data_IF_187054722784
#
_entry.id   IF_187054722784
#
_cell.length_a   1.000
_cell.length_b   1.000
_cell.length_c   1.000
_cell.angle_alpha   90.00
_cell.angle_beta   90.00
_cell.angle_gamma   90.00
#
_symmetry.space_group_name_H-M   'P 1'
#
loop_
_entity.id
_entity.type
_entity.pdbx_description
1 polymer ?
#
# COMPACT_ATOMS: atom_id res chain seq x y z
N UNK A 1 0.19 -1.89 39.39
CA UNK A 1 0.89 -2.98 38.17
C UNK A 1 0.38 -2.85 36.79
N UNK A 2 -0.02 -1.89 36.39
CA UNK A 2 -1.35 -1.98 34.81
C UNK A 2 -0.45 -1.25 33.67
N UNK A 3 0.96 -0.61 33.88
CA UNK A 3 1.47 0.10 32.88
C UNK A 3 2.27 -0.75 31.78
N UNK A 4 2.40 -2.08 31.92
CA UNK A 4 3.54 -2.77 31.05
C UNK A 4 2.93 -3.99 30.34
N UNK A 5 1.74 -3.91 30.28
CA UNK A 5 0.64 -4.31 29.23
C UNK A 5 0.51 -3.48 28.00
N UNK A 6 0.57 -2.15 28.32
CA UNK A 6 0.29 -1.32 27.02
C UNK A 6 0.97 -0.94 26.39
N UNK A 7 2.85 -0.97 26.68
CA UNK A 7 3.65 -0.70 26.13
C UNK A 7 4.34 -1.79 24.99
N UNK A 8 3.41 -2.70 25.19
CA UNK A 8 3.77 -4.29 24.82
C UNK A 8 2.84 -4.19 23.15
N UNK A 9 2.24 -3.30 23.05
CA UNK A 9 1.29 -3.34 21.77
C UNK A 9 1.95 -2.38 20.54
N UNK A 10 2.78 -1.47 21.20
CA UNK A 10 3.24 -0.26 19.85
C UNK A 10 4.37 -0.73 19.36
N UNK A 11 5.17 -2.33 19.59
CA UNK A 11 6.49 -2.65 19.75
C UNK A 11 6.68 -3.36 18.30
N UNK A 12 5.93 -3.89 17.62
CA UNK A 12 5.96 -4.22 15.86
C UNK A 12 5.63 -3.48 15.16
N UNK A 13 6.77 -1.76 15.03
CA UNK A 13 6.63 -0.94 14.34
C UNK A 13 7.74 -1.89 13.33
N UNK A 14 7.50 -2.57 12.47
CA UNK A 14 9.03 -3.13 11.62
C UNK A 14 9.08 -1.88 10.43
N UNK A 15 10.45 -1.83 10.45
CA UNK A 15 11.47 -1.15 9.52
C UNK A 15 11.16 -1.35 8.19
N UNK A 16 9.98 -0.48 7.35
CA UNK A 16 9.74 -0.72 5.65
C UNK A 16 11.18 0.07 5.17
N UNK A 17 11.27 1.38 6.19
CA UNK A 17 12.44 1.47 5.86
C UNK A 17 12.84 2.28 6.73
N UNK A 18 14.13 1.87 7.57
CA UNK A 18 14.22 2.83 9.00
C UNK A 18 14.89 3.72 8.94
N UNK A 19 15.33 3.99 7.81
CA UNK A 19 15.93 5.84 8.07
C UNK A 19 17.03 5.81 6.15
N UNK A 20 16.31 7.16 5.89
CA UNK A 20 17.40 7.49 4.75
C UNK A 20 17.10 6.99 3.46
N UNK A 21 17.32 7.70 2.18
CA UNK A 21 16.70 7.77 0.99
C UNK A 21 17.52 6.58 0.08
N UNK A 22 17.98 5.94 0.88
CA UNK A 22 19.24 4.79 0.48
C UNK A 22 19.81 3.76 1.00
N UNK A 23 18.49 3.38 1.86
CA UNK A 23 18.68 2.02 2.16
C UNK A 23 18.71 0.42 1.94
N UNK A 24 19.64 -0.18 2.56
CA UNK A 24 18.93 -1.84 2.13
C UNK A 24 17.75 -2.12 2.41
N UNK A 25 17.03 -2.61 1.58
CA UNK A 25 15.77 -3.72 1.65
C UNK A 25 15.59 -4.32 2.71
N UNK A 26 15.12 -5.17 3.71
CA UNK A 26 15.21 -5.75 4.50
C UNK A 26 15.03 -7.08 3.25
N UNK A 27 16.26 -8.24 4.05
CA UNK A 27 16.59 -9.04 2.89
C UNK A 27 15.97 -10.11 3.85
N UNK A 28 15.12 -9.94 5.04
CA UNK A 28 14.74 -11.65 5.74
C UNK A 28 13.36 -11.71 5.21
N UNK A 29 13.64 -13.07 4.15
CA UNK A 29 12.62 -13.51 3.10
C UNK A 29 11.41 -14.07 4.42
N UNK A 30 10.11 -13.94 4.14
CA UNK A 30 9.06 -14.19 5.07
C UNK A 30 8.58 -13.74 5.89
N UNK A 31 9.45 -13.19 6.28
CA UNK A 31 9.28 -12.50 7.70
C UNK A 31 7.95 -11.17 7.54
N UNK A 32 7.53 -10.83 8.25
CA UNK A 32 5.82 -9.80 8.64
C UNK A 32 6.97 -8.18 8.77
N UNK A 33 7.02 -7.43 8.23
CA UNK A 33 7.88 -6.10 8.18
C UNK A 33 6.51 -5.04 8.63
N UNK A 34 5.75 -5.03 8.71
CA UNK A 34 4.69 -4.38 9.58
C UNK A 34 3.80 -5.43 8.89
N UNK A 35 2.83 -4.44 10.69
CA UNK A 35 1.97 -5.34 10.93
C UNK A 35 0.52 -4.14 11.87
N UNK A 36 -0.48 -3.93 10.91
CA UNK A 36 -1.33 -2.96 12.49
C UNK A 36 -2.51 -3.85 12.52
N UNK A 37 -3.27 -4.22 14.03
CA UNK A 37 -4.76 -4.17 13.98
C UNK A 37 -5.46 -3.15 13.78
N UNK A 38 -6.54 -3.70 13.03
CA UNK A 38 -7.27 -2.49 12.03
C UNK A 38 -8.76 -2.64 12.80
N UNK A 39 -8.90 -1.97 13.94
CA UNK A 39 -9.99 -2.30 14.64
C UNK A 39 -11.75 -1.74 13.94
N UNK A 40 -11.54 -1.18 13.13
CA UNK A 40 -12.41 -0.77 12.34
C UNK A 40 -13.28 -1.84 11.13
N UNK A 41 -12.17 -2.93 10.87
CA UNK A 41 -12.25 -3.76 10.32
C UNK A 41 -12.27 -5.29 10.83
N UNK A 42 -11.77 -4.70 12.00
CA UNK A 42 -11.50 -6.14 13.20
C UNK A 42 -10.81 -7.25 12.35
N UNK A 43 -9.61 -6.38 11.70
CA UNK A 43 -8.63 -7.81 11.05
C UNK A 43 -6.83 -7.23 11.63
N UNK A 44 -6.25 -8.08 11.75
CA UNK A 44 -4.53 -7.94 11.28
C UNK A 44 -4.76 -7.79 10.12
N UNK A 45 -3.56 -6.31 9.81
CA UNK A 45 -3.64 -6.11 7.80
C UNK A 45 -1.92 -6.45 8.63
N UNK A 46 -0.85 -7.01 7.38
CA UNK A 46 0.23 -7.48 7.73
C UNK A 46 1.18 -7.10 5.82
N UNK A 47 2.50 -6.62 6.64
CA UNK A 47 2.93 -6.91 4.91
C UNK A 47 4.32 -7.95 5.06
N UNK A 48 4.45 -8.22 4.04
CA UNK A 48 5.86 -9.00 3.74
C UNK A 48 6.41 -9.19 2.34
N UNK A 49 7.80 -8.80 2.22
CA UNK A 49 8.45 -8.95 0.82
C UNK A 49 7.81 -10.16 0.02
N UNK A 50 7.47 -9.56 -1.08
CA UNK A 50 7.03 -11.04 -1.94
C UNK A 50 8.01 -11.91 -2.40
N UNK A 51 8.05 -13.39 -2.22
CA UNK A 51 8.59 -14.21 -2.43
C UNK A 51 8.52 -14.71 -3.67
N UNK A 52 9.59 -15.69 -4.36
CA UNK A 52 9.50 -16.77 -5.21
C UNK A 52 8.15 -17.40 -5.29
N UNK A 53 7.75 -17.85 -3.88
CA UNK A 53 6.42 -18.44 -3.54
C UNK A 53 5.13 -18.34 -4.01
N UNK A 54 5.44 -16.81 -3.78
CA UNK A 54 4.14 -16.27 -4.15
C UNK A 54 3.90 -16.14 -6.26
N UNK A 55 4.44 -16.49 -6.72
CA UNK A 55 4.48 -15.78 -8.19
C UNK A 55 3.74 -17.22 -8.84
N UNK A 56 2.81 -17.59 -8.42
CA UNK A 56 2.03 -18.57 -8.88
C UNK A 56 0.67 -17.77 -8.38
N UNK A 57 0.61 -17.11 -7.07
CA UNK A 57 -0.61 -16.52 -6.92
C UNK A 57 -0.74 -15.00 -7.65
N UNK A 58 0.68 -14.35 -7.66
CA UNK A 58 0.88 -13.14 -8.53
C UNK A 58 0.65 -13.38 -9.62
N UNK A 59 0.75 -14.18 -10.74
CA UNK A 59 0.14 -14.48 -11.95
C UNK A 59 -0.89 -14.55 -11.80
N UNK A 60 -1.67 -15.32 -11.23
CA UNK A 60 -3.39 -15.63 -10.85
C UNK A 60 -4.16 -14.32 -11.18
N UNK A 61 -3.19 -13.31 -9.98
CA UNK A 61 -3.67 -11.73 -9.94
C UNK A 61 -3.63 -10.96 -11.21
N UNK A 62 -2.42 -11.17 -11.64
CA UNK A 62 -1.85 -10.28 -12.99
C UNK A 62 -3.26 -10.43 -13.97
N UNK A 63 -2.95 -11.90 -14.01
CA UNK A 63 -4.45 -12.11 -15.38
C UNK A 63 -5.60 -12.38 -15.03
N UNK A 64 -6.20 -11.82 -13.80
CA UNK A 64 -7.57 -11.22 -13.62
C UNK A 64 -8.06 -10.42 -14.35
N UNK A 65 -9.21 -10.50 -15.03
CA UNK A 65 -9.49 -9.46 -16.00
C UNK A 65 -9.72 -7.70 -15.74
N UNK A 66 -10.19 -7.92 -14.26
CA UNK A 66 -10.28 -6.66 -13.51
C UNK A 66 -8.99 -5.84 -13.02
N UNK A 67 -7.74 -6.46 -13.27
CA UNK A 67 -6.75 -6.12 -12.86
C UNK A 67 -5.77 -5.61 -13.86
N UNK A 68 -6.31 -7.06 -14.71
CA UNK A 68 -5.31 -6.77 -16.28
C UNK A 68 -5.40 -5.03 -17.06
N UNK A 69 -6.97 -5.19 -16.78
CA UNK A 69 -7.71 -3.97 -17.54
C UNK A 69 -7.16 -2.72 -17.25
N UNK A 70 -6.12 -2.55 -15.86
CA UNK A 70 -5.93 -1.16 -15.65
C UNK A 70 -3.99 -1.24 -15.45
N UNK A 71 -3.78 -2.14 -15.06
CA UNK A 71 -2.10 -3.02 -14.72
C UNK A 71 -1.47 -3.24 -16.48
N UNK A 72 -2.27 -3.80 -17.38
CA UNK A 72 -2.26 -4.16 -18.76
C UNK A 72 -0.66 -5.05 -18.53
N UNK A 73 -0.69 -6.22 -17.40
CA UNK A 73 0.34 -7.22 -17.54
C UNK A 73 -0.44 -8.51 -17.12
N UNK A 74 -0.67 -9.07 -17.75
CA UNK A 74 -1.39 -10.40 -18.01
C UNK A 74 -0.08 -11.01 -18.82
N UNK A 75 1.06 -11.20 -18.28
CA UNK A 75 1.89 -11.86 -19.01
C UNK A 75 2.18 -13.19 -18.47
N UNK A 76 3.26 -13.59 -19.50
CA UNK A 76 3.77 -14.82 -18.99
C UNK A 76 4.48 -15.16 -17.68
N UNK A 77 4.51 -16.31 -17.03
CA UNK A 77 5.27 -16.70 -15.63
C UNK A 77 6.53 -16.33 -15.39
N UNK A 78 7.60 -16.63 -16.69
CA UNK A 78 9.19 -15.65 -16.40
C UNK A 78 8.73 -14.46 -16.52
N UNK A 79 8.30 -13.38 -17.71
CA UNK A 79 7.86 -12.29 -17.39
C UNK A 79 7.75 -11.35 -16.07
N UNK A 80 6.62 -12.36 -15.53
CA UNK A 80 6.01 -11.81 -13.84
C UNK A 80 7.78 -11.86 -13.23
N UNK A 81 7.89 -12.93 -13.01
CA UNK A 81 9.55 -13.23 -12.30
C UNK A 81 10.04 -12.22 -12.61
N UNK A 82 10.51 -11.80 -13.34
CA UNK A 82 11.66 -11.07 -14.26
C UNK A 82 11.48 -9.49 -13.58
N UNK A 83 10.08 -9.01 -13.92
CA UNK A 83 9.28 -7.82 -13.78
C UNK A 83 9.75 -7.76 -11.58
N UNK A 84 8.87 -9.14 -10.89
CA UNK A 84 9.00 -9.02 -9.92
C UNK A 84 10.81 -8.90 -9.31
N UNK A 85 11.72 -9.65 -9.94
CA UNK A 85 13.57 -9.33 -9.96
C UNK A 85 13.75 -8.18 -9.60
N UNK A 86 13.76 -7.57 -10.58
CA UNK A 86 13.81 -5.94 -10.77
C UNK A 86 12.95 -5.45 -9.85
N UNK A 87 12.13 -5.55 -8.92
CA UNK A 87 11.75 -4.56 -8.27
C UNK A 87 12.12 -5.35 -6.75
N UNK A 88 12.21 -6.41 -6.84
CA UNK A 88 13.20 -6.67 -5.48
C UNK A 88 14.89 -6.26 -5.47
N UNK A 89 14.92 -6.12 -6.44
CA UNK A 89 16.82 -5.53 -6.98
C UNK A 89 16.87 -3.91 -6.66
N UNK A 90 15.52 -3.51 -7.14
CA UNK A 90 15.35 -1.98 -7.04
C UNK A 90 15.82 -0.83 -5.28
N UNK A 91 16.41 -0.26 -5.10
CA UNK A 91 16.72 0.24 -3.78
C UNK A 91 15.55 1.03 -3.48
N UNK A 92 14.87 1.67 -4.41
CA UNK A 92 13.57 2.32 -4.22
C UNK A 92 12.22 2.33 -3.93
N UNK A 93 12.31 0.79 -4.70
CA UNK A 93 10.91 0.19 -4.24
C UNK A 93 10.59 -1.34 -3.11
N UNK A 94 9.65 -1.53 -2.51
CA UNK A 94 9.23 -2.79 -1.68
C UNK A 94 8.51 -3.43 -2.47
N UNK A 95 8.53 -4.65 -2.92
CA UNK A 95 7.14 -4.85 -3.69
C UNK A 95 6.94 -6.29 -2.76
N UNK A 96 5.27 -5.63 -2.63
CA UNK A 96 5.06 -6.37 -1.20
C UNK A 96 3.92 -6.98 -1.33
N UNK A 97 3.53 -8.67 -0.36
CA UNK A 97 2.42 -8.83 0.05
C UNK A 97 1.50 -8.69 0.62
N UNK A 98 0.14 -7.99 0.90
CA UNK A 98 -0.36 -7.91 1.96
C UNK A 98 -1.55 -8.45 2.37
N UNK A 99 -1.46 -8.75 3.42
CA UNK A 99 -2.87 -9.57 4.31
C UNK A 99 -3.33 -9.47 5.71
N UNK A 100 -4.64 -9.99 5.07
CA UNK A 100 -5.67 -9.87 6.37
C UNK A 100 -5.74 -11.37 6.84
N UNK A 101 -5.43 -10.83 8.27
CA UNK A 101 -4.89 -11.95 9.11
C UNK A 101 -4.30 -12.93 8.95
N UNK A 102 -3.75 -13.94 7.94
CA UNK A 102 -3.51 -15.00 7.69
C UNK A 102 -3.85 -15.38 6.19
N UNK A 103 -4.74 -14.66 5.24
CA UNK A 103 -4.94 -14.76 4.63
C UNK A 103 -4.17 -13.36 2.96
N UNK A 104 -3.56 -14.29 2.28
CA UNK A 104 -2.69 -13.16 1.17
C UNK A 104 -3.49 -12.73 0.41
N UNK A 105 -4.02 -11.13 0.07
CA UNK A 105 -4.94 -10.88 -0.81
C UNK A 105 -4.54 -9.61 -1.80
N UNK A 106 -3.56 -8.90 -1.96
CA UNK A 106 -2.86 -7.72 -2.17
C UNK A 106 -1.53 -8.04 -2.48
N UNK A 107 -1.24 -7.03 -4.03
CA UNK A 107 0.23 -6.88 -4.23
C UNK A 107 0.22 -5.21 -4.11
N UNK A 108 1.55 -4.95 -3.56
CA UNK A 108 1.20 -3.52 -3.26
C UNK A 108 3.01 -2.94 -3.65
N UNK A 109 3.57 -2.23 -4.04
CA UNK A 109 4.89 -1.56 -3.97
C UNK A 109 4.74 0.11 -3.65
N UNK A 110 5.70 -0.10 -2.17
CA UNK A 110 5.88 1.19 -1.83
C UNK A 110 7.23 1.88 -2.08
N UNK A 111 6.92 2.88 -2.45
CA UNK A 111 8.35 3.28 -2.98
C UNK A 111 8.48 4.95 -2.72
N UNK A 112 9.95 5.37 -2.62
CA UNK A 112 10.63 6.40 -3.24
C UNK A 112 9.97 7.44 -4.33
N UNK A 113 9.08 8.40 -4.16
CA UNK A 113 8.54 9.27 -4.83
C UNK A 113 9.28 9.96 -5.95
N UNK A 114 9.91 10.19 -5.01
CA UNK A 114 11.20 11.53 -5.61
C UNK A 114 12.23 10.51 -6.23
N UNK A 115 12.72 9.31 -6.36
CA UNK A 115 13.37 8.54 -7.54
C UNK A 115 12.73 7.90 -8.31
N UNK A 116 11.43 8.00 -8.51
CA UNK A 116 10.84 7.23 -9.45
C UNK A 116 10.11 8.53 -10.68
N UNK A 117 9.95 7.76 -12.00
CA UNK A 117 9.43 8.36 -12.83
C UNK A 117 8.71 9.30 -12.43
N UNK A 118 7.10 9.28 -11.43
CA UNK A 118 6.64 10.18 -11.41
C UNK A 118 6.95 11.47 -10.61
N UNK A 119 8.03 11.65 -10.29
CA UNK A 119 9.09 12.66 -9.84
C UNK A 119 9.76 13.81 -11.00
N UNK A 120 9.10 13.61 -11.88
CA UNK A 120 9.17 14.48 -13.27
C UNK A 120 8.00 15.40 -13.87
N UNK A 121 6.49 15.39 -12.74
CA UNK A 121 4.98 15.07 -12.79
C UNK A 121 4.90 16.27 -12.19
N UNK A 122 5.73 16.32 -10.99
CA UNK A 122 5.82 17.28 -9.72
C UNK A 122 6.40 17.49 -9.06
N UNK A 123 6.13 18.57 -7.90
CA UNK A 123 7.30 19.12 -6.98
C UNK A 123 7.29 18.04 -5.94
N UNK A 124 8.29 17.07 -6.26
CA UNK A 124 8.30 15.71 -5.30
C UNK A 124 9.45 15.83 -4.27
N UNK A 125 8.92 15.89 -3.09
CA UNK A 125 9.47 16.46 -1.70
C UNK A 125 10.48 14.71 -1.62
N UNK A 126 11.81 14.96 -1.22
CA UNK A 126 12.94 14.01 -0.67
C UNK A 126 12.36 12.48 -0.33
N UNK A 127 11.59 12.87 0.76
CA UNK A 127 10.27 11.71 1.94
C UNK A 127 9.03 11.29 1.47
N UNK A 128 8.25 11.61 0.07
CA UNK A 128 7.42 11.50 -0.38
C UNK A 128 7.47 9.94 -0.66
N UNK A 129 6.23 8.97 -0.37
CA UNK A 129 6.13 7.85 -0.88
C UNK A 129 5.07 7.68 -1.65
N UNK A 130 5.52 6.77 -2.68
CA UNK A 130 4.25 6.31 -3.81
C UNK A 130 4.08 5.02 -3.53
N UNK A 131 2.91 4.98 -3.78
CA UNK A 131 1.87 3.17 -3.60
C UNK A 131 1.48 2.70 -5.00
N UNK A 132 1.88 1.76 -5.71
CA UNK A 132 0.78 0.94 -6.58
C UNK A 132 0.40 -0.12 -5.88
N UNK A 133 -0.91 -0.60 -5.81
CA UNK A 133 -1.36 -1.43 -5.87
C UNK A 133 -2.78 -2.01 -6.30
N UNK A 134 -2.77 -3.32 -5.87
CA UNK A 134 -3.94 -4.35 -6.48
C UNK A 134 -4.48 -5.22 -5.62
N UNK A 135 -6.24 -5.48 -5.22
CA UNK A 135 -6.30 -6.78 -4.50
C UNK A 135 -6.81 -7.47 -6.06
N UNK A 136 -6.26 -8.63 -5.29
CA UNK A 136 -6.40 -9.73 -5.94
C UNK A 136 -7.33 -11.09 -5.50
N UNK A 137 -7.55 -11.21 -4.14
CA UNK A 137 -8.70 -11.91 -3.50
C UNK A 137 -10.12 -11.20 -3.50
N UNK A 138 -10.68 -11.99 -4.09
CA UNK A 138 -12.28 -11.29 -4.58
C UNK A 138 -12.84 -11.17 -3.15
N UNK A 139 -12.69 -12.07 -2.06
CA UNK A 139 -13.24 -12.08 -0.72
C UNK A 139 -12.69 -10.84 0.24
N UNK A 140 -11.60 -10.39 -0.12
CA UNK A 140 -10.80 -8.84 0.44
C UNK A 140 -11.64 -7.69 -0.06
N UNK A 141 -12.30 -7.77 -1.29
CA UNK A 141 -13.09 -6.46 -1.64
C UNK A 141 -13.82 -5.92 -0.86
N UNK A 142 -14.60 -4.58 -1.68
CA UNK A 142 -15.43 -4.00 -0.98
C UNK A 142 -15.06 -2.63 -0.53
N UNK A 143 -15.97 -1.86 -0.04
CA UNK A 143 -15.66 -0.20 0.44
C UNK A 143 -14.88 -0.39 1.99
N UNK A 144 -15.84 -1.24 2.82
CA UNK A 144 -15.32 -1.43 4.31
C UNK A 144 -14.00 -2.03 4.43
N UNK A 145 -13.50 -3.65 3.87
CA UNK A 145 -12.11 -3.60 3.48
C UNK A 145 -11.62 -3.03 3.12
N UNK A 146 -11.49 -1.90 2.37
CA UNK A 146 -10.60 -1.09 1.21
C UNK A 146 -9.91 0.07 2.24
N UNK A 147 -11.24 0.91 2.98
CA UNK A 147 -10.58 1.60 4.01
C UNK A 147 -9.84 1.08 5.17
N UNK A 148 -10.57 0.01 5.85
CA UNK A 148 -9.50 -0.07 6.70
C UNK A 148 -8.34 -0.91 6.42
N UNK A 149 -7.84 -1.33 5.57
CA UNK A 149 -6.71 -1.64 5.09
C UNK A 149 -5.91 -0.70 4.35
N UNK A 150 -6.40 0.14 3.91
CA UNK A 150 -5.90 1.20 2.90
C UNK A 150 -5.06 2.54 4.48
N UNK A 151 -6.00 1.90 5.37
CA UNK A 151 -5.50 3.21 5.98
C UNK A 151 -4.47 2.51 7.30
N UNK A 152 -4.28 1.38 7.45
CA UNK A 152 -3.70 0.59 7.80
C UNK A 152 -2.34 0.69 7.24
N UNK A 153 -2.39 0.72 6.05
CA UNK A 153 -1.29 1.05 4.63
C UNK A 153 -0.51 1.96 5.04
N UNK A 154 -1.72 3.59 5.08
CA UNK A 154 -0.85 4.51 5.09
C UNK A 154 -0.35 4.86 6.57
N UNK A 155 -0.74 4.30 7.31
CA UNK A 155 -0.23 4.31 8.88
C UNK A 155 1.06 3.83 9.23
N UNK A 156 1.15 2.79 9.11
CA UNK A 156 2.72 2.32 8.54
C UNK A 156 3.81 2.33 7.98
N UNK A 157 3.32 3.25 6.56
CA UNK A 157 3.98 3.95 5.75
C UNK A 157 4.88 5.33 6.66
N UNK A 158 3.74 5.98 7.11
CA UNK A 158 3.89 7.27 7.92
C UNK A 158 4.50 6.90 9.23
N UNK A 159 4.59 5.64 9.98
CA UNK A 159 5.12 5.54 11.10
C UNK A 159 6.81 4.32 10.98
N UNK A 160 6.78 4.07 9.44
CA UNK A 160 8.01 3.87 9.06
C UNK A 160 9.22 4.59 8.89
N UNK A 161 8.52 6.14 8.21
CA UNK A 161 9.43 7.34 8.19
C UNK A 161 8.71 8.22 8.37
N UNK A 162 9.19 9.11 9.50
CA UNK A 162 8.73 10.19 10.25
C UNK A 162 8.67 11.86 9.80
N UNK A 163 9.81 11.62 8.86
CA UNK A 163 9.74 12.56 7.59
C UNK A 163 8.67 12.43 6.78
N UNK A 164 7.92 12.07 6.09
CA UNK A 164 6.92 11.63 5.19
C UNK A 164 5.79 12.08 5.56
N UNK A 165 5.52 13.46 4.57
CA UNK A 165 4.62 13.93 4.70
C UNK A 165 3.69 14.29 3.83
N UNK A 166 3.90 13.29 2.94
CA UNK A 166 2.81 13.34 1.62
C UNK A 166 2.86 11.77 1.02
N UNK A 167 1.58 10.50 0.52
CA UNK A 167 1.74 9.78 0.05
C UNK A 167 1.05 10.10 -1.15
N UNK A 168 1.49 9.21 -2.37
CA UNK A 168 1.25 9.83 -3.41
C UNK A 168 1.07 8.49 -4.57
N UNK A 169 -0.17 8.58 -5.36
CA UNK A 169 -0.81 7.37 -6.49
C UNK A 169 -0.93 8.24 -7.73
N UNK A 170 -0.61 7.48 -9.02
CA UNK A 170 -0.75 7.87 -10.26
C UNK A 170 -1.71 6.68 -10.83
N UNK A 171 -3.00 6.34 -10.47
CA UNK A 171 -3.65 5.43 -11.38
C UNK A 171 -4.16 6.30 -12.21
N UNK A 172 -4.48 5.06 -13.38
CA UNK A 172 -5.38 5.36 -14.59
C UNK A 172 -6.46 6.63 -14.47
N UNK A 173 -6.59 7.88 -15.03
CA UNK A 173 -7.59 8.71 -14.66
C UNK A 173 -9.03 8.19 -15.00
N UNK A 174 -9.14 6.96 -15.72
CA UNK A 174 -10.35 6.46 -15.79
C UNK A 174 -11.09 5.63 -15.20
N UNK A 175 -9.46 4.92 -13.49
CA UNK A 175 -10.41 3.94 -13.20
C UNK A 175 -11.33 4.90 -11.56
N UNK A 176 -12.34 5.34 -12.14
CA UNK A 176 -13.08 6.24 -11.21
C UNK A 176 -13.30 5.14 -10.03
N UNK A 177 -13.72 4.11 -9.98
CA UNK A 177 -13.71 3.30 -8.97
C UNK A 177 -12.59 3.42 -7.77
N UNK A 178 -11.33 3.31 -8.06
CA UNK A 178 -9.92 3.67 -7.53
C UNK A 178 -10.12 5.00 -7.00
N UNK A 179 -10.39 6.10 -7.89
CA UNK A 179 -10.27 7.38 -7.53
C UNK A 179 -11.59 7.52 -6.18
N UNK A 180 -12.62 7.58 -6.38
CA UNK A 180 -13.61 7.16 -5.52
C UNK A 180 -13.30 6.74 -4.06
N UNK A 181 -12.42 5.87 -4.39
CA UNK A 181 -12.51 4.87 -3.04
C UNK A 181 -10.75 5.38 -2.22
N UNK A 182 -9.99 5.89 -2.68
CA UNK A 182 -9.14 7.04 -2.61
C UNK A 182 -9.18 8.46 -2.15
N UNK A 183 -10.19 9.34 -2.54
CA UNK A 183 -10.92 10.59 -2.02
C UNK A 183 -11.49 10.53 -0.91
N UNK A 184 -12.34 8.79 -0.36
CA UNK A 184 -12.71 8.44 0.95
C UNK A 184 -11.75 8.57 1.95
N UNK A 185 -10.00 8.54 1.89
CA UNK A 185 -9.44 8.50 2.26
C UNK A 185 -8.41 9.54 2.24
N UNK A 186 -8.73 10.44 2.50
CA UNK A 186 -8.26 12.04 1.86
C UNK A 186 -6.89 11.84 0.93
N UNK A 187 -7.47 11.23 -0.10
CA UNK A 187 -6.23 11.12 -0.93
C UNK A 187 -6.59 12.47 -2.44
N UNK A 188 -6.53 13.43 -2.10
CA UNK A 188 -7.27 14.42 -3.23
C UNK A 188 -6.56 14.39 -4.37
N UNK A 189 -7.44 14.14 -5.91
CA UNK A 189 -6.74 14.18 -6.84
C UNK A 189 -6.02 15.71 -7.21
N UNK A 190 -5.07 16.14 -7.71
CA UNK A 190 -4.27 17.36 -8.15
C UNK A 190 -4.44 17.45 -9.24
N UNK A 191 -4.05 16.55 -10.28
CA UNK A 191 -4.32 17.22 -12.25
C UNK A 191 -3.74 15.80 -13.02
N UNK A 192 -4.45 15.91 -13.56
CA UNK A 192 -4.00 14.55 -14.74
C UNK A 192 -2.81 14.76 -15.15
N UNK A 193 -1.92 14.56 -16.26
CA UNK A 193 -0.82 14.09 -16.65
C UNK A 193 -0.71 12.61 -17.97
N UNK A 194 0.21 12.86 -18.48
CA UNK A 194 0.42 11.79 -19.78
C UNK A 194 1.65 10.63 -19.30
N UNK A 195 1.44 9.53 -18.98
CA UNK A 195 2.53 8.75 -19.09
C UNK A 195 2.68 8.23 -20.88
N UNK A 196 3.49 7.66 -21.23
CA UNK A 196 3.79 7.01 -22.59
C UNK A 196 2.39 5.79 -22.56
N UNK A 197 2.15 5.51 -21.80
CA UNK A 197 1.45 3.96 -21.38
C UNK A 197 -0.11 4.18 -20.96
N UNK A 198 -0.36 5.71 -20.46
CA UNK A 198 -1.22 5.36 -20.01
C UNK A 198 -1.87 7.44 -19.45
N UNK A 199 -3.00 8.06 -19.59
CA UNK A 199 -3.14 9.16 -18.63
C UNK A 199 -3.42 8.99 -17.67
N UNK A 200 -3.16 9.25 -16.82
CA UNK A 200 -2.50 9.41 -15.16
C UNK A 200 -3.20 11.09 -14.51
N UNK A 201 -4.21 10.02 -13.22
CA UNK A 201 -3.95 11.45 -12.14
C UNK A 201 -3.34 11.26 -10.67
N UNK A 202 -2.76 12.52 -10.86
CA UNK A 202 -1.67 12.11 -9.42
C UNK A 202 -2.32 12.81 -7.81
N UNK A 203 -2.77 12.05 -7.20
CA UNK A 203 -3.79 11.49 -6.22
C UNK A 203 -2.64 12.03 -5.04
N UNK A 204 -3.11 12.93 -3.58
CA UNK A 204 -2.06 12.88 -2.76
C UNK A 204 -2.61 13.03 -1.77
N UNK A 205 -1.89 11.95 -0.73
CA UNK A 205 -3.02 12.18 1.16
C UNK A 205 -1.97 12.98 1.48
N UNK A 206 -1.86 13.65 2.93
CA UNK A 206 -0.85 14.12 3.70
C UNK A 206 -1.29 13.60 5.31
N UNK A 207 0.09 13.89 5.90
CA UNK A 207 0.07 12.99 6.75
C UNK A 207 -0.96 14.05 7.59
N UNK A 208 -1.24 15.27 7.68
CA UNK A 208 -1.69 15.79 9.07
C UNK A 208 -3.18 15.93 8.96
N UNK A 209 -3.80 16.06 7.50
CA UNK A 209 -5.32 15.73 7.39
C UNK A 209 -5.49 14.06 7.26
N UNK A 210 -4.31 12.62 7.19
CA UNK A 210 -4.43 11.37 7.02
C UNK A 210 -4.67 11.03 9.00
N UNK A 211 -3.77 11.58 10.18
CA UNK A 211 -3.76 11.57 11.47
C UNK A 211 -5.16 12.23 11.94
N UNK A 212 -5.56 13.24 11.05
CA UNK A 212 -6.72 14.20 11.94
C UNK A 212 -7.92 13.81 11.71
N UNK A 213 -8.08 13.20 10.43
CA UNK A 213 -9.93 12.69 10.14
C UNK A 213 -9.53 11.85 9.47
N UNK A 214 -8.64 10.70 8.55
CA UNK A 214 -8.68 9.61 8.19
C UNK A 214 -8.74 8.24 9.51
N UNK A 215 -7.21 8.41 9.79
CA UNK A 215 -6.98 7.20 10.85
C UNK A 215 -7.88 6.88 12.11
N UNK A 216 -8.36 8.33 12.84
CA UNK A 216 -8.96 8.11 13.69
C UNK A 216 -10.65 7.46 13.26
N UNK A 217 -11.03 7.95 11.90
CA UNK A 217 -12.51 7.30 11.67
C UNK A 217 -11.71 5.62 11.18
N UNK A 218 -10.82 5.45 10.28
CA UNK A 218 -10.81 3.91 9.59
C UNK A 218 -9.24 3.21 10.43
N UNK A 219 -9.08 3.49 11.13
CA UNK A 219 -7.72 3.31 11.33
C UNK A 219 -8.03 2.52 13.28
N UNK A 220 -9.00 3.49 14.09
CA UNK A 220 -8.36 3.55 14.82
C UNK A 220 -9.87 2.97 16.02
N UNK A 221 -10.62 3.21 15.02
CA UNK A 221 -12.60 3.32 15.57
C UNK A 221 -13.10 1.82 15.27
N UNK A 222 -14.10 1.38 15.80
CA UNK A 222 -14.74 0.37 15.42
C UNK A 222 -15.61 0.25 14.33
N UNK A 223 -15.92 0.01 13.22
CA UNK A 223 -17.17 0.51 12.22
C UNK A 223 -18.30 0.21 12.91
N UNK A 224 -19.44 1.19 12.55
CA UNK A 224 -20.43 1.31 12.80
C UNK A 224 -21.66 0.13 12.12
N UNK A 225 -20.69 -0.48 11.34
CA UNK A 225 -21.47 -1.84 10.69
C UNK A 225 -21.58 -3.36 11.44
N UNK A 226 -20.45 -3.11 12.29
CA UNK A 226 -20.02 -4.31 13.55
C UNK A 226 -21.53 -4.72 14.22
N UNK A 227 -22.12 -5.03 13.19
CA UNK A 227 -23.37 -5.44 14.63
C UNK A 227 -24.47 -6.31 14.03
N UNK A 228 -23.84 -7.02 12.91
CA UNK A 228 -24.68 -8.04 12.68
C UNK A 228 -24.21 -9.25 12.29
N UNK A 229 -23.91 -9.97 13.44
CA UNK A 229 -23.74 -11.29 13.59
C UNK A 229 -25.12 -11.68 14.06
#
# INVERSE_FOLDING_TARGET
MLSANLIKLSMNIVNLWASGLEQDKPREMGAVLAEHHNPYINKRFSLKLIERADLARFCRWMNDPRVEQFWQQAWSEEKQWQYLSEKLADAHTLPLIGYLDEQPFAYLEVYWAAKDKLAQHYDAAPYDRGIHLLVGEQSCRGPENFRGWMSSLSHLIYQSQPLTQRIVLEPRADNARLMMRMAELGYDSQFEFDFPHKRAALLMGTRAHFYEQIFTTFGERKSPSGHLA
#
